data_IF_428358218576
#
_entry.id   IF_428358218576
#
_cell.length_a   1.000
_cell.length_b   1.000
_cell.length_c   1.000
_cell.angle_alpha   90.00
_cell.angle_beta   90.00
_cell.angle_gamma   90.00
#
_symmetry.space_group_name_H-M   'P 1'
#
loop_
_entity.id
_entity.type
_entity.pdbx_description
1 polymer ?
#
# COMPACT_ATOMS: atom_id res chain seq x y z
N UNK A 1 -45.98 12.52 -63.42
CA UNK A 1 -44.72 12.41 -63.80
C UNK A 1 -44.03 12.38 -62.63
N UNK A 2 -42.92 11.59 -62.07
CA UNK A 2 -42.42 11.88 -60.63
C UNK A 2 -41.31 12.55 -60.60
N UNK A 3 -40.91 13.35 -59.54
CA UNK A 3 -40.10 13.26 -59.28
C UNK A 3 -40.14 13.69 -57.54
N UNK A 4 -39.68 13.47 -56.72
CA UNK A 4 -40.32 13.61 -54.93
C UNK A 4 -38.23 14.14 -54.86
N UNK A 5 -38.23 15.37 -54.54
CA UNK A 5 -37.27 15.76 -54.11
C UNK A 5 -37.42 16.04 -51.75
N UNK A 6 -37.41 14.70 -51.57
CA UNK A 6 -37.08 14.93 -49.99
C UNK A 6 -36.13 15.02 -49.31
N UNK A 7 -35.72 16.22 -48.10
CA UNK A 7 -34.74 16.85 -47.52
C UNK A 7 -34.15 15.92 -46.87
N UNK A 8 -32.76 15.97 -46.44
CA UNK A 8 -32.03 15.33 -46.06
C UNK A 8 -31.54 15.98 -44.80
N UNK A 9 -32.71 15.95 -43.72
CA UNK A 9 -32.03 16.51 -42.59
C UNK A 9 -30.74 15.30 -41.98
N UNK A 10 -30.05 15.98 -41.14
CA UNK A 10 -28.86 15.63 -40.74
C UNK A 10 -29.27 14.60 -39.29
N UNK A 11 -29.26 13.87 -39.31
CA UNK A 11 -29.94 13.06 -37.87
C UNK A 11 -29.16 12.97 -37.10
N UNK A 12 -28.85 13.33 -35.95
CA UNK A 12 -27.49 13.20 -34.56
C UNK A 12 -28.04 11.84 -34.06
N UNK A 13 -26.62 10.91 -34.46
CA UNK A 13 -26.69 9.93 -33.84
C UNK A 13 -27.11 9.68 -32.21
N UNK A 14 -28.28 9.05 -32.09
CA UNK A 14 -28.75 8.72 -30.79
C UNK A 14 -27.46 7.55 -29.89
N UNK A 15 -27.34 8.29 -28.84
CA UNK A 15 -26.43 7.75 -28.18
C UNK A 15 -26.88 6.46 -27.28
N UNK A 16 -27.17 5.39 -27.49
CA UNK A 16 -27.36 4.21 -26.61
C UNK A 16 -26.60 4.10 -25.74
N UNK A 17 -27.29 3.90 -24.26
CA UNK A 17 -26.85 3.40 -23.38
C UNK A 17 -26.54 2.00 -22.98
N UNK A 18 -25.45 2.20 -23.72
CA UNK A 18 -25.23 0.78 -23.11
C UNK A 18 -24.51 0.95 -21.52
N UNK A 19 -25.12 -0.17 -20.63
CA UNK A 19 -25.25 -0.54 -19.05
C UNK A 19 -23.31 -1.00 -19.10
N UNK A 20 -22.60 0.36 -18.54
CA UNK A 20 -20.63 -0.07 -18.08
C UNK A 20 -21.11 -1.17 -16.64
N UNK A 21 -20.37 -2.47 -17.76
CA UNK A 21 -20.37 -3.49 -16.78
C UNK A 21 -19.08 -2.68 -15.48
N UNK A 22 -19.20 -2.99 -14.39
CA UNK A 22 -18.15 -2.69 -13.34
C UNK A 22 -17.25 -3.81 -13.39
N UNK A 23 -15.87 -3.35 -13.76
CA UNK A 23 -15.05 -4.04 -13.70
C UNK A 23 -14.61 -4.35 -12.28
N UNK A 24 -15.59 -5.31 -11.56
CA UNK A 24 -14.85 -5.79 -10.51
C UNK A 24 -13.57 -6.71 -10.85
N UNK A 25 -12.78 -6.30 -9.24
CA UNK A 25 -11.45 -7.11 -9.17
C UNK A 25 -12.29 -8.15 -8.56
N UNK A 26 -12.22 -9.24 -9.40
CA UNK A 26 -12.73 -10.68 -9.03
C UNK A 26 -11.22 -10.92 -8.79
N UNK A 27 -10.98 -11.07 -6.99
CA UNK A 27 -10.03 -12.36 -6.07
C UNK A 27 -11.21 -13.60 -6.99
N UNK A 28 -10.31 -14.40 -7.95
CA UNK A 28 -11.12 -15.72 -7.95
C UNK A 28 -11.16 -16.67 -6.69
N UNK A 29 -12.67 -16.70 -6.56
CA UNK A 29 -12.87 -17.52 -5.48
C UNK A 29 -13.02 -18.85 -6.40
N UNK A 30 -12.70 -20.06 -5.50
CA UNK A 30 -12.62 -21.48 -6.14
C UNK A 30 -14.18 -21.89 -7.00
N UNK A 31 -14.21 -22.23 -7.85
CA UNK A 31 -15.48 -22.84 -8.92
C UNK A 31 -15.45 -24.18 -7.94
N UNK A 32 -16.87 -23.94 -7.67
CA UNK A 32 -17.31 -25.09 -7.13
C UNK A 32 -17.62 -26.29 -8.39
N UNK A 33 -17.01 -27.28 -8.52
CA UNK A 33 -17.56 -28.36 -9.44
C UNK A 33 -18.60 -29.46 -8.44
N UNK A 34 -19.39 -29.60 -9.60
CA UNK A 34 -20.43 -30.28 -9.10
C UNK A 34 -20.71 -31.46 -9.36
N UNK A 35 -19.92 -32.53 -9.10
CA UNK A 35 -20.35 -34.16 -9.35
C UNK A 35 -20.19 -35.07 -8.40
N UNK A 36 -21.30 -35.59 -7.99
CA UNK A 36 -21.53 -36.58 -7.35
C UNK A 36 -20.64 -38.06 -6.81
N UNK A 37 -20.64 -38.43 -5.45
CA UNK A 37 -20.00 -40.07 -5.69
C UNK A 37 -19.19 -39.82 -4.52
N UNK A 38 -19.62 -40.69 -3.16
CA UNK A 38 -18.80 -40.29 -1.99
C UNK A 38 -17.35 -41.37 -2.23
N UNK A 39 -16.36 -40.48 -2.14
CA UNK A 39 -15.31 -41.75 -1.58
C UNK A 39 -14.25 -40.75 -1.11
N UNK A 40 -14.06 -40.97 0.51
CA UNK A 40 -13.00 -40.95 1.35
C UNK A 40 -12.81 -38.97 1.49
N UNK A 41 -12.89 -38.39 2.53
CA UNK A 41 -11.95 -37.06 2.94
C UNK A 41 -10.66 -37.45 2.64
N UNK A 42 -10.02 -37.16 1.82
CA UNK A 42 -8.19 -36.94 2.02
C UNK A 42 -8.44 -35.73 2.95
N UNK A 43 -7.35 -36.29 3.81
CA UNK A 43 -6.73 -35.02 4.93
C UNK A 43 -6.89 -33.64 3.62
N UNK A 44 -7.35 -32.49 4.28
CA UNK A 44 -7.08 -31.30 3.88
C UNK A 44 -5.57 -30.95 3.53
N UNK A 45 -4.91 -30.86 2.68
CA UNK A 45 -3.54 -30.89 2.53
C UNK A 45 -3.59 -29.49 2.99
N UNK A 46 -2.48 -29.03 3.74
CA UNK A 46 -2.85 -27.84 3.85
C UNK A 46 -2.11 -27.03 2.57
N UNK A 47 -2.74 -25.80 2.34
CA UNK A 47 -2.17 -25.01 1.14
C UNK A 47 -1.12 -24.34 1.65
N UNK A 48 -0.12 -25.09 0.32
CA UNK A 48 1.48 -24.93 0.19
C UNK A 48 1.12 -23.65 -1.03
N UNK A 49 2.64 -22.82 -0.96
CA UNK A 49 2.84 -21.97 -1.72
C UNK A 49 4.03 -22.27 -2.30
N UNK A 50 4.48 -21.64 -3.70
CA UNK A 50 5.56 -21.26 -3.89
C UNK A 50 5.75 -19.84 -4.07
N UNK A 51 6.89 -18.78 -3.65
CA UNK A 51 7.22 -17.39 -3.44
C UNK A 51 8.55 -17.55 -4.23
N UNK A 52 8.44 -16.85 -5.78
CA UNK A 52 9.40 -16.63 -6.94
C UNK A 52 9.92 -15.59 -7.06
N UNK A 53 10.98 -14.77 -7.10
CA UNK A 53 11.52 -13.74 -7.80
C UNK A 53 11.93 -13.74 -8.77
N UNK A 54 12.30 -12.98 -10.24
CA UNK A 54 12.81 -13.09 -11.20
C UNK A 54 13.17 -11.20 -11.34
N UNK A 55 14.12 -11.16 -12.21
CA UNK A 55 14.55 -9.70 -12.99
C UNK A 55 14.43 -9.55 -13.90
N UNK A 56 14.42 -8.75 -15.09
CA UNK A 56 14.77 -8.02 -16.33
C UNK A 56 15.32 -6.47 -16.18
N UNK A 57 15.77 -6.54 -17.54
CA UNK A 57 16.18 -5.23 -17.34
C UNK A 57 14.96 -4.33 -17.96
N UNK A 58 14.23 -3.13 -17.77
CA UNK A 58 13.51 -2.20 -18.90
C UNK A 58 13.65 -1.78 -19.90
N UNK A 59 15.12 -2.37 -20.71
CA UNK A 59 15.52 -1.43 -21.80
C UNK A 59 15.92 0.10 -21.68
N UNK A 60 16.84 0.55 -22.59
CA UNK A 60 17.40 1.84 -22.34
C UNK A 60 16.78 3.06 -23.12
N UNK A 61 15.22 2.58 -24.12
CA UNK A 61 14.30 3.76 -24.27
C UNK A 61 13.11 3.08 -25.05
N UNK A 62 12.25 3.85 -25.45
CA UNK A 62 10.90 3.43 -26.08
C UNK A 62 9.56 3.87 -25.45
N UNK A 63 8.68 4.01 -25.46
CA UNK A 63 7.29 4.28 -24.78
C UNK A 63 6.94 3.12 -23.49
N UNK A 64 6.58 3.86 -22.48
CA UNK A 64 5.91 2.78 -21.81
C UNK A 64 5.12 1.58 -22.48
N UNK A 65 5.14 0.52 -21.67
CA UNK A 65 4.90 -1.23 -22.28
C UNK A 65 4.35 -2.22 -21.25
N UNK A 66 3.78 -2.61 -21.45
CA UNK A 66 3.23 -4.11 -20.57
C UNK A 66 4.12 -4.95 -20.46
N UNK A 67 4.52 -5.86 -19.68
CA UNK A 67 5.09 -6.81 -19.75
C UNK A 67 4.58 -8.34 -19.26
N UNK A 68 4.82 -9.42 -20.01
CA UNK A 68 3.40 -10.43 -19.51
C UNK A 68 4.88 -11.19 -19.44
N UNK A 69 4.91 -11.73 -18.28
CA UNK A 69 5.99 -12.84 -17.91
C UNK A 69 5.28 -14.32 -17.25
N UNK A 70 5.73 -14.81 -18.26
CA UNK A 70 5.18 -16.66 -18.24
C UNK A 70 6.33 -17.24 -17.21
N UNK A 71 5.90 -17.73 -15.97
CA UNK A 71 6.14 -18.75 -15.09
C UNK A 71 5.74 -19.94 -15.24
N UNK A 72 6.97 -21.19 -15.30
CA UNK A 72 6.78 -22.37 -15.61
C UNK A 72 7.33 -23.25 -14.58
N UNK A 73 6.27 -24.05 -13.84
CA UNK A 73 7.32 -24.61 -12.85
C UNK A 73 7.00 -26.40 -12.81
N UNK A 74 7.69 -26.95 -12.16
CA UNK A 74 8.07 -28.14 -12.43
C UNK A 74 8.46 -29.02 -11.09
N UNK A 75 7.38 -29.79 -10.41
CA UNK A 75 8.41 -30.57 -9.01
C UNK A 75 9.35 -31.58 -9.25
N UNK A 76 10.38 -31.48 -8.58
CA UNK A 76 11.44 -32.33 -8.62
C UNK A 76 11.30 -33.59 -8.04
N UNK A 77 12.03 -34.38 -8.02
CA UNK A 77 11.87 -35.26 -7.43
C UNK A 77 10.84 -36.51 -7.08
N UNK A 78 10.04 -36.64 -8.40
CA UNK A 78 9.19 -37.65 -8.32
C UNK A 78 9.26 -38.74 -8.91
N UNK A 79 9.07 -39.69 -7.96
CA UNK A 79 9.24 -41.40 -8.51
C UNK A 79 8.07 -41.65 -9.50
N UNK A 80 7.82 -41.97 -10.78
CA UNK A 80 7.06 -42.44 -11.23
C UNK A 80 6.28 -41.27 -12.38
N UNK A 81 5.30 -41.54 -13.22
CA UNK A 81 4.71 -40.30 -14.39
C UNK A 81 4.13 -38.93 -13.23
N UNK A 82 4.78 -38.08 -13.70
CA UNK A 82 4.13 -36.79 -13.27
C UNK A 82 2.64 -36.49 -13.26
N UNK A 83 1.96 -35.83 -12.16
CA UNK A 83 0.45 -35.98 -11.57
C UNK A 83 0.38 -34.50 -12.54
N UNK A 84 -0.94 -34.18 -12.78
CA UNK A 84 -1.35 -32.72 -12.92
C UNK A 84 -0.96 -31.41 -11.95
N UNK A 85 -1.09 -31.77 -10.89
CA UNK A 85 -0.56 -31.22 -9.63
C UNK A 85 0.99 -30.99 -9.62
N UNK A 86 2.05 -31.44 -10.25
CA UNK A 86 3.05 -31.85 -10.40
C UNK A 86 3.81 -30.05 -11.39
N UNK A 87 3.02 -29.72 -11.90
CA UNK A 87 3.63 -28.92 -13.08
C UNK A 87 2.38 -27.85 -13.03
N UNK A 88 3.34 -26.50 -13.08
CA UNK A 88 2.11 -25.29 -13.41
C UNK A 88 2.73 -23.99 -14.59
N UNK A 89 1.90 -23.23 -15.35
CA UNK A 89 1.75 -22.63 -15.90
C UNK A 89 1.17 -21.44 -15.33
N UNK A 90 1.74 -20.22 -15.27
CA UNK A 90 1.12 -19.10 -14.42
C UNK A 90 1.84 -17.60 -15.11
N UNK A 91 0.96 -17.13 -16.02
CA UNK A 91 1.54 -15.33 -16.54
C UNK A 91 0.89 -14.56 -15.56
N UNK A 92 1.88 -13.55 -15.38
CA UNK A 92 1.69 -12.26 -14.65
C UNK A 92 2.19 -10.91 -15.54
N UNK A 93 1.33 -9.86 -15.63
CA UNK A 93 1.03 -9.26 -16.23
C UNK A 93 1.78 -7.57 -15.23
N UNK A 94 2.81 -7.24 -15.81
CA UNK A 94 3.13 -5.98 -15.16
C UNK A 94 2.90 -4.64 -15.83
N UNK A 95 1.89 -4.05 -15.63
CA UNK A 95 1.74 -2.35 -16.21
C UNK A 95 2.63 -1.72 -16.60
N UNK A 96 2.68 -0.74 -17.50
CA UNK A 96 3.49 0.13 -17.55
C UNK A 96 5.01 0.14 -16.96
N UNK A 97 5.41 -0.51 -17.80
CA UNK A 97 7.41 -0.96 -17.18
C UNK A 97 7.66 0.36 -18.60
N UNK A 98 8.38 1.41 -17.68
CA UNK A 98 9.01 2.28 -18.49
C UNK A 98 10.66 2.11 -18.83
N UNK A 99 11.13 2.43 -19.61
CA UNK A 99 12.22 2.20 -19.98
C UNK A 99 13.38 3.15 -19.61
N UNK A 100 14.66 2.76 -19.54
CA UNK A 100 15.56 3.62 -18.52
C UNK A 100 15.64 3.91 -17.26
N UNK A 101 14.68 2.69 -16.70
CA UNK A 101 14.52 2.82 -15.07
C UNK A 101 14.96 1.38 -14.65
N UNK A 102 16.27 0.80 -15.56
CA UNK A 102 16.93 0.00 -15.48
C UNK A 102 16.55 -1.75 -14.87
N UNK A 103 17.09 -1.97 -13.85
CA UNK A 103 16.12 -3.66 -13.30
C UNK A 103 14.60 -3.32 -12.79
N UNK A 104 14.15 -4.42 -13.40
CA UNK A 104 12.92 -4.37 -13.22
C UNK A 104 13.20 -6.10 -12.11
N UNK A 105 12.16 -5.91 -11.36
CA UNK A 105 11.88 -7.43 -10.69
C UNK A 105 10.54 -7.07 -10.46
N UNK A 106 10.39 -9.10 -10.52
CA UNK A 106 8.56 -9.43 -10.30
C UNK A 106 8.15 -10.50 -9.46
N UNK A 107 7.74 -10.08 -8.21
CA UNK A 107 7.64 -11.32 -7.32
C UNK A 107 6.21 -12.41 -7.32
N UNK A 108 6.36 -13.26 -7.59
CA UNK A 108 5.12 -13.54 -7.81
C UNK A 108 4.46 -15.15 -6.70
N UNK A 109 3.26 -14.97 -6.42
CA UNK A 109 2.94 -16.28 -5.05
C UNK A 109 2.36 -17.22 -5.66
N UNK A 110 2.38 -18.50 -6.27
CA UNK A 110 1.26 -19.62 -6.68
C UNK A 110 0.67 -20.22 -5.32
N UNK A 111 -0.19 -20.60 -5.43
CA UNK A 111 -0.66 -20.98 -4.27
C UNK A 111 -1.46 -21.83 -4.33
N UNK A 112 -1.63 -23.25 -3.77
CA UNK A 112 -2.25 -24.37 -3.44
C UNK A 112 -1.12 -25.14 -4.32
N UNK A 113 -0.26 -25.32 -4.20
CA UNK A 113 0.60 -26.00 -5.03
C UNK A 113 0.74 -27.56 -3.79
N UNK A 114 1.85 -28.83 -4.51
CA UNK A 114 2.09 -29.97 -3.83
C UNK A 114 3.74 -29.58 -2.86
N UNK A 115 3.16 -29.73 -2.25
CA UNK A 115 4.72 -29.59 -1.01
C UNK A 115 5.96 -30.24 -1.86
N UNK A 116 6.65 -30.05 -1.58
CA UNK A 116 8.29 -30.39 -2.50
C UNK A 116 9.36 -29.13 -2.35
N UNK A 117 10.11 -29.31 -2.92
CA UNK A 117 11.50 -28.70 -4.45
C UNK A 117 10.80 -28.56 -5.64
N UNK A 118 10.70 -26.93 -6.00
CA UNK A 118 10.19 -26.89 -7.73
C UNK A 118 10.77 -26.27 -8.43
N UNK A 119 11.74 -26.77 -9.74
CA UNK A 119 11.97 -25.96 -10.62
C UNK A 119 10.89 -24.97 -11.41
N UNK A 120 11.74 -23.53 -11.14
CA UNK A 120 10.79 -22.56 -11.97
C UNK A 120 11.45 -21.73 -13.17
N UNK A 121 11.23 -21.95 -14.28
CA UNK A 121 11.61 -20.88 -15.02
C UNK A 121 10.50 -19.90 -15.50
N UNK A 122 11.43 -18.36 -15.57
CA UNK A 122 10.81 -17.38 -16.31
C UNK A 122 11.16 -16.39 -17.38
N UNK A 123 9.64 -16.36 -18.36
CA UNK A 123 10.14 -15.55 -19.38
C UNK A 123 9.17 -14.56 -20.01
N UNK A 124 9.88 -13.62 -20.93
CA UNK A 124 9.07 -12.03 -21.10
C UNK A 124 8.42 -13.07 -22.81
N UNK A 125 7.10 -12.99 -22.75
CA UNK A 125 6.34 -12.64 -23.59
C UNK A 125 5.92 -11.25 -24.42
N UNK A 126 6.50 -11.17 -25.42
CA UNK A 126 6.31 -9.95 -26.54
C UNK A 126 4.10 -9.67 -26.44
N UNK A 127 4.07 -8.61 -25.49
CA UNK A 127 2.55 -7.82 -25.81
C UNK A 127 3.00 -6.76 -26.76
N UNK A 128 2.15 -7.33 -28.02
CA UNK A 128 2.07 -5.95 -28.72
C UNK A 128 0.61 -5.17 -28.86
N UNK A 129 1.04 -3.73 -28.97
CA UNK A 129 0.40 -2.91 -28.68
C UNK A 129 -0.91 -2.92 -29.55
N UNK A 130 -2.20 -3.18 -28.63
CA UNK A 130 -3.32 -3.17 -29.49
C UNK A 130 -3.77 -4.48 -29.46
N UNK A 131 -3.27 -5.44 -28.45
CA UNK A 131 -4.10 -6.79 -28.01
C UNK A 131 -4.29 -8.15 -29.01
N UNK A 132 -3.57 -7.52 -30.68
CA UNK A 132 -3.29 -8.78 -31.18
C UNK A 132 -2.06 -9.31 -30.63
N UNK A 133 -2.28 -11.24 -29.95
CA UNK A 133 -0.88 -11.90 -29.76
C UNK A 133 -0.66 -12.17 -30.98
N UNK A 134 1.10 -10.96 -31.07
CA UNK A 134 2.20 -12.12 -31.91
C UNK A 134 1.98 -13.11 -31.90
N UNK A 135 2.13 -14.37 -33.02
CA UNK A 135 2.27 -15.49 -33.69
C UNK A 135 3.37 -15.89 -32.66
N UNK A 136 2.82 -16.92 -31.23
CA UNK A 136 4.01 -17.33 -30.06
C UNK A 136 5.28 -17.84 -30.61
N UNK A 137 5.20 -18.24 -32.52
CA UNK A 137 6.22 -18.82 -33.10
C UNK A 137 7.43 -18.03 -33.21
N UNK A 138 7.65 -16.70 -32.87
CA UNK A 138 8.72 -15.94 -34.04
C UNK A 138 9.53 -15.08 -33.14
N UNK A 139 9.78 -15.27 -31.42
CA UNK A 139 10.74 -14.21 -30.75
C UNK A 139 10.61 -14.96 -29.16
N UNK A 140 11.18 -16.33 -28.69
CA UNK A 140 11.37 -16.66 -27.35
C UNK A 140 12.33 -15.28 -26.47
N UNK A 141 11.98 -14.66 -26.18
CA UNK A 141 13.08 -13.71 -25.70
C UNK A 141 13.52 -14.56 -24.57
N UNK A 142 14.70 -14.50 -24.52
CA UNK A 142 15.55 -14.92 -23.43
C UNK A 142 15.29 -15.15 -21.82
N UNK A 143 15.59 -16.15 -21.34
CA UNK A 143 15.12 -16.70 -19.83
C UNK A 143 15.22 -15.20 -18.84
N UNK A 144 14.36 -14.46 -18.38
CA UNK A 144 14.74 -13.76 -17.03
C UNK A 144 15.34 -14.06 -16.24
N UNK A 145 16.27 -13.72 -15.43
CA UNK A 145 17.06 -13.89 -14.26
C UNK A 145 16.12 -14.51 -12.98
N UNK A 146 16.58 -15.06 -12.04
CA UNK A 146 16.26 -15.51 -10.50
C UNK A 146 17.15 -14.18 -9.84
N UNK A 147 16.18 -13.55 -9.42
CA UNK A 147 16.53 -11.94 -7.86
C UNK A 147 16.86 -12.85 -6.93
N UNK A 148 17.93 -12.07 -6.64
CA UNK A 148 18.22 -11.47 -5.14
C UNK A 148 18.27 -10.34 -5.06
N UNK A 149 18.40 -9.74 -3.19
CA UNK A 149 18.39 -8.76 -3.72
C UNK A 149 19.95 -7.97 -2.68
N UNK A 150 20.41 -6.97 -2.97
CA UNK A 150 21.63 -6.82 -2.45
C UNK A 150 21.24 -5.42 -1.03
N UNK A 151 21.44 -5.65 0.06
CA UNK A 151 21.16 -4.55 0.83
C UNK A 151 22.04 -3.32 0.76
N UNK A 152 23.74 -3.76 1.04
CA UNK A 152 24.91 -2.69 0.76
C UNK A 152 24.65 -1.85 -0.84
N UNK A 153 24.21 -2.84 -1.98
CA UNK A 153 24.21 -1.97 -3.29
C UNK A 153 23.09 -1.38 -3.04
N UNK A 154 22.07 -1.67 -2.76
CA UNK A 154 20.97 -1.05 -2.56
C UNK A 154 20.33 -1.67 -4.64
N UNK A 155 20.30 -2.77 -4.75
CA UNK A 155 20.48 -3.38 -6.10
C UNK A 155 19.95 -4.43 -5.93
N UNK A 156 18.70 -5.04 -6.78
CA UNK A 156 18.65 -6.45 -7.76
C UNK A 156 19.86 -6.87 -8.17
N UNK A 157 20.33 -8.68 -8.19
CA UNK A 157 21.16 -8.97 -8.30
C UNK A 157 20.80 -10.44 -8.80
N UNK A 158 21.33 -11.17 -9.74
CA UNK A 158 21.21 -12.58 -10.47
C UNK A 158 21.44 -13.92 -8.69
N UNK A 159 20.44 -14.42 -8.81
CA UNK A 159 20.50 -15.35 -8.17
C UNK A 159 20.82 -16.94 -9.14
N UNK A 160 21.24 -17.87 -7.87
CA UNK A 160 21.77 -19.08 -8.93
C UNK A 160 20.32 -19.71 -9.09
N UNK A 161 20.09 -20.25 -10.39
CA UNK A 161 18.89 -21.12 -10.53
C UNK A 161 19.08 -22.36 -9.79
N UNK A 162 17.79 -22.23 -9.10
CA UNK A 162 18.26 -23.55 -7.96
C UNK A 162 16.85 -23.80 -7.99
N UNK A 163 16.42 -25.25 -7.50
CA UNK A 163 15.14 -25.85 -7.01
C UNK A 163 14.59 -25.08 -5.97
N UNK A 164 13.19 -24.59 -5.54
CA UNK A 164 12.86 -23.94 -4.42
C UNK A 164 11.62 -24.24 -3.69
N UNK A 165 11.88 -24.59 -2.38
CA UNK A 165 10.95 -25.21 -1.38
C UNK A 165 9.48 -24.37 -1.44
N UNK A 166 8.40 -25.31 -1.65
CA UNK A 166 7.25 -25.03 -1.28
C UNK A 166 7.19 -24.39 0.61
N UNK A 167 6.57 -23.28 0.94
CA UNK A 167 6.09 -23.06 2.14
C UNK A 167 4.39 -22.54 2.54
N UNK A 168 4.40 -22.90 3.80
CA UNK A 168 3.17 -22.65 4.29
C UNK A 168 2.38 -21.86 3.60
N UNK A 169 1.21 -21.65 3.02
CA UNK A 169 0.31 -20.51 2.12
C UNK A 169 0.29 -19.22 3.41
N UNK A 170 -0.11 -19.22 4.49
CA UNK A 170 -0.34 -18.30 5.79
C UNK A 170 0.83 -17.52 5.81
N UNK A 171 2.30 -18.19 5.78
CA UNK A 171 3.41 -17.48 5.84
C UNK A 171 4.03 -16.75 4.56
N UNK A 172 3.67 -17.25 3.48
CA UNK A 172 3.84 -16.82 1.85
C UNK A 172 4.06 -15.43 1.56
N UNK A 173 3.26 -14.82 2.55
CA UNK A 173 3.35 -12.71 2.14
C UNK A 173 4.60 -12.15 2.88
N UNK A 174 5.34 -13.41 3.97
CA UNK A 174 6.22 -13.16 4.43
C UNK A 174 7.77 -13.21 3.91
N UNK A 175 7.73 -14.00 2.67
CA UNK A 175 9.09 -14.57 1.90
C UNK A 175 9.78 -13.35 2.12
N UNK A 176 11.09 -13.03 1.58
CA UNK A 176 12.07 -12.59 0.92
C UNK A 176 11.81 -11.67 -0.28
N UNK A 177 11.55 -10.59 -0.05
CA UNK A 177 11.34 -9.90 -1.41
C UNK A 177 12.02 -8.68 -1.58
N UNK A 178 12.85 -8.38 -2.82
CA UNK A 178 13.58 -7.33 -2.77
C UNK A 178 13.33 -6.11 -2.28
N UNK A 179 14.19 -5.22 -1.24
CA UNK A 179 13.65 -4.28 -0.73
C UNK A 179 12.52 -4.16 -0.07
N UNK A 180 12.42 -5.01 0.63
CA UNK A 180 10.97 -5.52 1.51
C UNK A 180 11.46 -5.87 2.51
N UNK A 181 11.10 -5.51 3.67
CA UNK A 181 11.16 -5.93 5.30
C UNK A 181 9.91 -6.49 6.37
N UNK A 182 9.42 -7.41 5.83
CA UNK A 182 8.12 -7.73 7.13
C UNK A 182 8.60 -7.27 8.56
N UNK A 183 7.38 -6.50 8.74
CA UNK A 183 6.94 -6.17 10.31
C UNK A 183 7.92 -4.99 10.35
N UNK A 184 8.70 -4.49 9.36
CA UNK A 184 8.92 -2.94 10.36
C UNK A 184 8.56 -2.04 10.41
N UNK A 185 7.70 -1.48 9.53
CA UNK A 185 6.38 -1.00 9.21
C UNK A 185 5.37 -0.74 11.16
N UNK A 186 5.56 -1.99 11.53
CA UNK A 186 5.11 -1.83 13.18
C UNK A 186 5.46 -2.26 14.28
N UNK A 187 7.15 -2.56 13.83
CA UNK A 187 8.05 -1.70 14.86
C UNK A 187 8.42 -0.81 14.88
N UNK A 188 8.63 0.18 13.76
CA UNK A 188 8.77 1.82 13.26
C UNK A 188 7.28 2.55 14.17
N UNK A 189 6.18 2.22 14.00
CA UNK A 189 4.58 2.67 14.42
C UNK A 189 4.61 2.37 15.76
N UNK A 190 5.14 1.63 16.35
CA UNK A 190 5.22 1.02 18.21
C UNK A 190 6.72 2.00 18.59
N UNK A 191 7.60 2.26 17.92
CA UNK A 191 8.45 3.57 18.31
C UNK A 191 8.32 5.41 18.03
N UNK A 192 7.31 5.16 17.03
CA UNK A 192 6.80 6.91 17.08
C UNK A 192 5.75 7.05 17.94
N UNK A 193 4.74 6.10 18.30
CA UNK A 193 3.84 6.07 19.28
C UNK A 193 4.52 6.50 20.88
N UNK A 194 5.59 5.77 20.94
CA UNK A 194 6.50 5.86 22.65
C UNK A 194 7.02 7.52 22.00
N UNK A 195 7.85 7.57 21.09
CA UNK A 195 8.53 8.99 21.05
C UNK A 195 7.37 10.08 21.18
N UNK A 196 6.18 9.93 20.82
CA UNK A 196 5.07 11.04 20.79
C UNK A 196 4.48 10.94 22.05
N UNK A 197 4.44 10.34 22.80
CA UNK A 197 4.42 10.40 24.49
C UNK A 197 4.86 10.59 24.74
N UNK A 198 6.41 10.42 24.84
CA UNK A 198 7.23 10.73 25.40
C UNK A 198 7.94 11.92 24.90
N UNK A 199 7.39 12.97 23.98
CA UNK A 199 8.06 14.17 23.66
C UNK A 199 6.59 15.20 24.21
N UNK A 200 5.11 14.68 24.53
CA UNK A 200 3.68 15.20 25.20
C UNK A 200 4.17 15.11 26.71
N UNK A 201 4.27 13.94 26.75
CA UNK A 201 4.87 14.39 28.55
C UNK A 201 6.41 15.22 29.00
N UNK A 202 7.20 15.53 28.08
CA UNK A 202 8.44 16.01 28.34
C UNK A 202 7.77 17.51 27.86
N UNK A 203 7.10 17.72 26.89
CA UNK A 203 6.64 19.68 26.70
C UNK A 203 5.69 19.88 27.95
N UNK A 204 4.00 19.27 28.15
CA UNK A 204 3.72 19.17 29.32
C UNK A 204 4.57 19.85 30.72
N UNK A 205 5.33 18.88 31.08
CA UNK A 205 6.21 18.73 32.39
C UNK A 205 7.15 20.35 32.35
N UNK A 206 7.72 20.85 31.08
CA UNK A 206 8.37 21.78 30.85
C UNK A 206 7.61 22.68 30.95
N UNK A 207 5.99 22.73 30.60
CA UNK A 207 5.51 23.83 30.96
C UNK A 207 5.03 23.68 32.22
N UNK A 208 5.12 23.12 33.70
CA UNK A 208 4.42 23.25 34.44
C UNK A 208 3.20 22.39 34.78
N UNK A 209 2.78 21.81 33.81
CA UNK A 209 1.21 21.19 33.85
C UNK A 209 1.52 19.42 33.84
N UNK A 210 0.39 19.35 34.55
CA UNK A 210 0.22 18.06 34.86
C UNK A 210 -0.36 17.28 33.26
N UNK A 211 0.98 16.47 33.23
CA UNK A 211 0.92 15.33 32.12
C UNK A 211 0.31 14.20 32.51
N UNK A 212 -0.20 13.32 33.10
CA UNK A 212 -0.67 12.46 33.07
C UNK A 212 -1.68 12.57 32.84
N UNK A 213 -2.79 12.88 33.20
CA UNK A 213 -4.30 13.03 32.35
C UNK A 213 -4.66 13.18 31.08
N UNK A 214 -3.54 14.31 30.37
CA UNK A 214 -4.02 14.18 28.79
C UNK A 214 -2.70 13.39 28.35
N UNK A 215 -1.39 12.31 28.76
CA UNK A 215 -1.17 11.32 28.34
C UNK A 215 -1.93 9.63 28.52
N UNK A 216 -2.68 9.82 29.71
CA UNK A 216 -3.88 8.92 29.68
C UNK A 216 -4.91 9.11 28.26
N UNK A 217 -5.24 10.35 28.02
CA UNK A 217 -6.37 10.35 27.11
C UNK A 217 -4.97 9.93 25.64
N UNK A 218 -4.31 10.46 25.47
CA UNK A 218 -3.81 9.99 24.36
C UNK A 218 -3.44 8.45 24.14
N UNK A 219 -3.46 7.76 25.02
CA UNK A 219 -3.16 6.47 25.26
C UNK A 219 -4.78 5.59 24.80
N UNK A 220 -5.77 5.90 26.15
CA UNK A 220 -7.04 5.97 25.59
C UNK A 220 -7.08 6.08 24.09
N UNK A 221 -7.51 7.25 23.14
CA UNK A 221 -7.06 7.84 21.95
C UNK A 221 -6.20 6.62 20.96
N UNK A 222 -5.32 5.43 20.97
CA UNK A 222 -4.74 5.15 20.28
C UNK A 222 -5.14 4.04 20.36
N UNK A 223 -5.62 3.41 22.00
CA UNK A 223 -6.54 1.92 21.64
C UNK A 223 -7.57 2.06 20.94
N UNK A 224 -8.18 3.14 21.77
CA UNK A 224 -10.06 2.94 20.73
C UNK A 224 -9.67 3.50 19.11
N UNK A 225 -8.44 4.50 18.25
CA UNK A 225 -8.18 3.97 17.57
C UNK A 225 -7.72 2.86 16.62
N UNK A 226 -6.95 2.14 17.36
CA UNK A 226 -6.42 0.33 16.48
C UNK A 226 -7.78 0.04 16.77
N UNK A 227 -8.62 0.02 17.93
CA UNK A 227 -10.09 -0.77 17.73
C UNK A 227 -10.58 -0.33 16.08
N UNK A 228 -10.98 1.02 15.98
CA UNK A 228 -11.31 1.75 14.94
C UNK A 228 -11.04 1.34 13.92
N UNK A 229 -9.73 1.35 13.30
CA UNK A 229 -8.92 0.70 12.03
C UNK A 229 -9.48 -1.08 12.06
N UNK A 230 -9.46 -1.51 13.27
CA UNK A 230 -9.81 -2.83 12.70
C UNK A 230 -11.35 -3.10 12.15
N UNK A 231 -12.20 -2.39 13.51
CA UNK A 231 -13.59 -2.34 12.86
C UNK A 231 -13.80 -1.87 11.72
N UNK A 232 -12.83 -0.57 11.12
CA UNK A 232 -13.27 -0.56 9.68
C UNK A 232 -12.95 -0.96 8.56
N UNK A 233 -11.57 -2.08 8.81
CA UNK A 233 -11.41 -3.04 7.81
C UNK A 233 -12.17 -4.05 7.72
N UNK A 234 -13.15 -4.65 8.86
CA UNK A 234 -13.63 -5.36 9.07
C UNK A 234 -15.37 -5.22 8.12
N UNK A 235 -15.72 -4.23 8.30
CA UNK A 235 -16.94 -3.65 7.59
C UNK A 235 -16.34 -3.36 5.58
N UNK A 236 -15.48 -3.01 5.98
CA UNK A 236 -14.68 -3.43 4.16
C UNK A 236 -14.40 -4.38 3.56
N UNK A 237 -14.07 -5.40 4.37
CA UNK A 237 -13.88 -6.73 4.11
C UNK A 237 -15.16 -8.37 4.58
N UNK A 238 -15.95 -7.91 4.70
CA UNK A 238 -16.91 -8.85 5.77
C UNK A 238 -16.58 -10.27 5.62
N UNK A 239 -16.39 -10.73 4.66
CA UNK A 239 -15.93 -12.22 4.21
C UNK A 239 -14.31 -12.62 4.80
N UNK A 240 -13.98 -11.93 4.96
CA UNK A 240 -12.25 -11.97 5.75
C UNK A 240 -12.17 -12.08 7.34
N UNK A 241 -11.45 -12.82 8.04
CA UNK A 241 -10.96 -13.07 9.19
C UNK A 241 -11.24 -12.16 9.89
N UNK A 242 -11.53 -11.61 10.93
CA UNK A 242 -11.59 -10.50 11.79
C UNK A 242 -9.76 -10.34 12.18
N UNK A 243 -9.76 -11.85 13.21
CA UNK A 243 -8.25 -11.97 13.80
C UNK A 243 -6.84 -11.83 12.38
N UNK A 244 -7.51 -12.44 11.47
CA UNK A 244 -6.16 -13.02 10.44
C UNK A 244 -6.11 -11.50 9.20
N UNK A 245 -7.32 -10.58 9.02
CA UNK A 245 -7.16 -9.58 8.16
C UNK A 245 -6.71 -8.63 8.32
N UNK A 246 -6.88 -7.81 7.71
CA UNK A 246 -5.74 -6.24 7.61
C UNK A 246 -6.25 -5.31 8.61
N UNK A 247 -5.68 -4.16 8.57
CA UNK A 247 -6.21 -3.06 9.13
C UNK A 247 -6.61 -1.98 8.46
N UNK A 248 -7.35 -1.38 8.54
CA UNK A 248 -8.12 -0.10 7.91
C UNK A 248 -7.63 1.88 8.55
N UNK A 249 -6.39 2.22 8.34
CA UNK A 249 -5.89 3.51 8.29
C UNK A 249 -6.60 4.66 8.80
N UNK A 250 -7.92 4.32 7.57
CA UNK A 250 -8.84 5.24 8.18
C UNK A 250 -9.81 5.45 9.32
N UNK A 251 -10.28 4.11 9.76
CA UNK A 251 -10.72 3.95 11.06
C UNK A 251 -9.97 4.55 12.31
N UNK A 252 -8.59 4.36 12.03
CA UNK A 252 -7.84 5.00 13.09
C UNK A 252 -8.09 6.49 13.02
N UNK A 253 -7.94 6.95 12.07
CA UNK A 253 -8.05 8.94 11.44
C UNK A 253 -8.90 9.14 11.97
N UNK A 254 -9.72 8.34 11.95
CA UNK A 254 -11.41 9.39 13.04
C UNK A 254 -11.60 8.56 14.08
N UNK A 255 -11.37 7.70 14.84
CA UNK A 255 -11.80 7.31 16.15
C UNK A 255 -10.49 7.82 16.84
N UNK A 256 -9.64 7.99 17.00
CA UNK A 256 -8.41 8.15 17.35
C UNK A 256 -8.74 10.14 17.90
N UNK A 257 -8.63 10.61 17.37
CA UNK A 257 -8.78 11.96 17.99
C UNK A 257 -10.17 12.18 18.29
N UNK A 258 -11.19 11.36 17.76
CA UNK A 258 -12.71 11.87 18.77
C UNK A 258 -12.31 11.46 19.78
N UNK A 259 -11.81 10.36 20.15
CA UNK A 259 -11.74 9.73 21.37
C UNK A 259 -11.10 10.39 22.33
N UNK A 260 -9.99 10.68 21.89
CA UNK A 260 -9.11 12.30 22.42
C UNK A 260 -9.99 13.20 22.31
N UNK A 261 -10.31 13.75 22.01
CA UNK A 261 -11.47 15.10 22.59
C UNK A 261 -12.25 14.89 23.35
N UNK A 262 -12.98 13.51 23.06
CA UNK A 262 -14.05 13.25 24.08
C UNK A 262 -13.45 13.16 25.87
N UNK A 263 -12.53 12.49 25.27
CA UNK A 263 -11.88 12.51 27.04
C UNK A 263 -11.13 13.77 27.86
N UNK A 264 -10.46 14.62 26.66
CA UNK A 264 -9.93 15.64 27.30
C UNK A 264 -10.83 16.32 28.01
N UNK A 265 -12.00 16.70 26.96
CA UNK A 265 -13.17 17.41 27.73
C UNK A 265 -13.91 17.01 28.89
N UNK A 266 -14.18 15.69 29.30
CA UNK A 266 -14.33 15.49 30.18
C UNK A 266 -13.48 15.01 31.41
N UNK A 267 -12.29 15.00 31.33
CA UNK A 267 -10.91 15.58 32.06
C UNK A 267 -10.60 16.48 32.52
N UNK A 268 -11.76 17.89 31.65
CA UNK A 268 -11.21 19.10 32.17
C UNK A 268 -9.94 20.02 31.96
N UNK A 269 -9.22 19.25 30.80
CA UNK A 269 -7.37 19.78 30.09
C UNK A 269 -8.26 20.52 28.94
N UNK A 270 -7.21 21.73 29.08
CA UNK A 270 -6.75 22.14 27.62
C UNK A 270 -6.74 21.88 26.63
N UNK A 271 -7.36 21.32 25.91
CA UNK A 271 -7.20 20.62 24.72
C UNK A 271 -6.42 21.25 24.07
N UNK A 272 -6.58 23.03 23.52
CA UNK A 272 -5.39 23.40 22.81
C UNK A 272 -3.82 23.46 22.95
N UNK A 273 -3.59 23.58 24.13
CA UNK A 273 -2.57 23.23 24.90
C UNK A 273 -1.67 21.74 24.82
N UNK A 274 -2.60 21.13 25.34
CA UNK A 274 -2.93 19.22 25.12
C UNK A 274 -2.38 19.11 23.27
N UNK A 275 -3.08 19.73 22.57
CA UNK A 275 -2.96 18.92 21.04
C UNK A 275 -1.48 19.78 20.32
N UNK A 276 -1.00 20.57 20.91
CA UNK A 276 -0.01 21.77 20.12
C UNK A 276 1.47 20.78 21.12
N UNK A 277 1.22 20.49 22.14
CA UNK A 277 2.26 19.75 23.27
C UNK A 277 2.19 18.05 22.30
N UNK A 278 1.44 17.55 21.32
CA UNK A 278 0.93 16.30 21.21
C UNK A 278 2.02 16.62 19.61
N UNK A 279 1.66 17.70 18.90
CA UNK A 279 2.16 18.13 17.36
C UNK A 279 2.90 17.50 16.79
N UNK A 280 4.34 17.52 17.73
CA UNK A 280 5.61 17.36 17.29
C UNK A 280 5.75 15.93 17.63
N UNK A 281 5.22 15.02 18.04
CA UNK A 281 5.04 13.30 18.17
C UNK A 281 4.27 12.94 17.26
N UNK A 282 3.31 13.79 16.63
CA UNK A 282 2.47 13.03 16.04
C UNK A 282 3.22 12.76 14.43
N UNK A 283 3.96 14.01 13.99
CA UNK A 283 4.42 14.12 12.82
C UNK A 283 5.93 14.21 13.30
N UNK A 284 6.80 13.20 14.11
CA UNK A 284 7.42 12.28 14.22
C UNK A 284 7.66 10.91 14.05
N UNK A 285 6.34 10.08 14.42
CA UNK A 285 5.23 9.25 13.95
C UNK A 285 4.84 9.17 12.22
N UNK A 286 4.54 9.95 11.81
CA UNK A 286 4.62 9.94 10.66
C UNK A 286 5.56 10.11 9.93
N UNK A 287 6.65 10.67 10.20
CA UNK A 287 8.07 10.26 9.32
C UNK A 287 8.95 8.88 9.39
N UNK A 288 8.72 8.29 10.62
CA UNK A 288 9.24 7.40 11.26
C UNK A 288 7.65 6.04 10.38
N UNK A 289 6.37 6.48 10.57
CA UNK A 289 5.95 5.34 9.74
C UNK A 289 6.04 5.37 8.05
N UNK A 290 6.58 6.86 7.40
CA UNK A 290 6.90 6.73 6.16
C UNK A 290 8.26 6.34 5.96
N UNK A 291 8.68 6.12 6.21
CA UNK A 291 9.95 5.26 6.41
C UNK A 291 9.97 3.51 6.04
N UNK A 292 8.91 3.51 7.56
CA UNK A 292 8.31 1.84 7.32
C UNK A 292 7.27 1.55 5.98
N UNK A 293 6.69 2.90 5.71
CA UNK A 293 5.67 2.56 4.27
C UNK A 293 6.91 2.21 3.08
N UNK A 294 7.71 2.51 3.08
CA UNK A 294 9.38 2.74 2.06
C UNK A 294 9.99 1.14 2.11
N UNK A 295 10.08 0.43 3.21
CA UNK A 295 10.94 -0.59 3.59
C UNK A 295 9.98 -1.69 3.52
N UNK A 296 8.67 -1.92 3.50
CA UNK A 296 7.75 -2.78 3.82
C UNK A 296 6.78 -2.62 2.22
N UNK A 297 7.13 -1.76 1.37
CA UNK A 297 6.52 -1.47 -0.24
C UNK A 297 5.13 -1.31 -0.43
N UNK A 298 4.53 -0.58 0.21
CA UNK A 298 3.23 0.37 0.77
C UNK A 298 3.53 1.53 0.05
N UNK A 299 2.32 1.75 -0.63
CA UNK A 299 1.96 3.44 -1.27
C UNK A 299 3.41 4.68 -2.00
N UNK A 300 3.43 3.01 -3.07
CA UNK A 300 4.95 3.26 -3.57
C UNK A 300 4.42 4.05 -4.84
N UNK A 301 5.33 5.47 -5.15
CA UNK A 301 5.56 6.00 -6.08
C UNK A 301 5.50 5.63 -7.76
N UNK A 302 5.30 6.26 -8.69
CA UNK A 302 5.23 5.62 -9.95
C UNK A 302 7.03 5.70 -10.12
N UNK A 303 6.97 4.96 -11.62
CA UNK A 303 8.00 4.07 -11.96
C UNK A 303 8.31 5.49 -12.97
N UNK A 304 9.85 5.55 -12.91
CA UNK A 304 10.52 7.05 -13.25
C UNK A 304 11.68 6.38 -13.96
N UNK A 305 12.46 7.40 -15.25
CA UNK A 305 13.65 6.83 -15.58
C UNK A 305 14.40 8.27 -15.09
N UNK A 306 13.96 9.30 -14.06
CA UNK A 306 14.30 10.27 -13.75
C UNK A 306 16.12 10.14 -12.14
N UNK A 307 16.84 10.90 -12.55
CA UNK A 307 17.84 10.66 -12.00
C UNK A 307 17.50 10.97 -9.99
N UNK A 308 16.30 11.18 -9.69
CA UNK A 308 15.59 11.11 -8.37
C UNK A 308 15.32 9.94 -8.03
N UNK A 309 14.82 9.14 -9.09
CA UNK A 309 13.93 7.72 -8.62
C UNK A 309 15.20 6.90 -7.69
N UNK A 310 14.41 6.20 -7.02
CA UNK A 310 15.37 4.88 -5.78
C UNK A 310 14.29 4.18 -6.45
N UNK A 311 14.95 2.79 -5.83
CA UNK A 311 14.69 1.36 -6.61
C UNK A 311 13.72 0.75 -5.07
N UNK A 312 12.47 0.97 -5.43
CA UNK A 312 11.99 0.35 -4.39
C UNK A 312 10.92 -0.53 -4.89
N UNK A 313 10.20 -1.23 -4.06
CA UNK A 313 9.08 -2.33 -4.43
C UNK A 313 7.44 -2.18 -3.66
N UNK A 314 6.95 -2.60 -4.34
CA UNK A 314 5.42 -3.08 -3.84
C UNK A 314 5.19 -4.12 -3.23
N UNK A 315 6.39 -5.13 -2.78
CA UNK A 315 6.00 -5.71 -2.52
C UNK A 315 5.82 -7.01 -3.91
N UNK A 316 5.36 -6.57 -5.13
CA UNK A 316 5.03 -7.32 -6.61
C UNK A 316 5.76 -7.11 -7.35
N UNK A 317 5.91 -5.79 -7.66
CA UNK A 317 7.03 -5.32 -8.31
C UNK A 317 7.55 -4.34 -8.04
N UNK A 318 9.54 -4.30 -8.16
CA UNK A 318 10.48 -3.71 -7.64
C UNK A 318 10.94 -2.78 -8.95
N UNK A 319 10.66 -1.20 -8.84
CA UNK A 319 11.33 -1.03 -9.98
C UNK A 319 12.14 0.36 -9.43
N UNK A 320 12.66 1.15 -10.47
CA UNK A 320 13.10 2.77 -10.14
C UNK A 320 11.77 3.44 -9.82
N UNK A 321 11.28 4.09 -8.49
CA UNK A 321 10.56 5.03 -8.32
C UNK A 321 10.05 6.31 -7.97
N UNK A 322 9.44 7.26 -8.21
CA UNK A 322 9.44 8.31 -7.39
C UNK A 322 9.49 7.99 -5.57
N UNK A 323 10.17 8.29 -4.79
CA UNK A 323 10.73 7.98 -3.47
C UNK A 323 9.60 9.08 -2.61
N UNK A 324 8.12 9.02 -3.30
CA UNK A 324 7.24 10.27 -2.70
C UNK A 324 6.81 9.56 -1.17
N UNK A 325 7.22 8.35 -0.88
CA UNK A 325 7.46 8.35 1.05
C UNK A 325 8.18 8.44 1.46
N UNK A 326 9.61 8.99 0.89
CA UNK A 326 10.79 9.91 1.87
C UNK A 326 10.17 10.62 1.69
N UNK A 327 10.22 11.32 0.39
CA UNK A 327 9.48 12.82 0.68
C UNK A 327 8.50 13.15 1.90
N UNK A 328 7.57 12.35 1.59
CA UNK A 328 6.70 12.55 2.81
C UNK A 328 6.93 12.48 4.49
N UNK A 329 8.06 11.72 4.26
CA UNK A 329 8.81 11.35 5.41
C UNK A 329 9.75 12.87 5.77
N UNK A 330 10.36 13.31 5.01
CA UNK A 330 10.59 14.49 4.72
C UNK A 330 10.24 15.40 5.32
N UNK A 331 9.20 15.87 4.70
CA UNK A 331 7.59 16.94 5.44
C UNK A 331 7.59 16.20 6.56
N UNK A 332 6.82 15.34 6.94
CA UNK A 332 6.34 14.44 8.34
C UNK A 332 7.96 15.17 9.29
N UNK A 333 8.90 14.85 9.12
CA UNK A 333 10.30 15.39 10.03
C UNK A 333 10.09 16.77 10.25
N UNK A 334 10.43 17.55 9.27
CA UNK A 334 9.99 18.70 9.09
C UNK A 334 8.85 19.61 10.06
N UNK A 335 8.01 19.05 10.26
CA UNK A 335 7.01 19.22 10.42
C UNK A 335 7.40 19.16 12.04
N UNK A 336 7.58 17.88 12.17
CA UNK A 336 8.01 17.57 13.84
C UNK A 336 9.10 18.90 14.29
N UNK A 337 10.27 19.39 13.54
CA UNK A 337 11.17 20.11 14.26
C UNK A 337 10.75 21.22 14.42
N UNK A 338 9.47 21.29 13.00
CA UNK A 338 9.64 23.22 13.10
C UNK A 338 8.40 23.10 14.82
N UNK A 339 7.45 22.21 14.57
CA UNK A 339 6.46 22.24 15.54
C UNK A 339 7.22 22.32 17.26
N UNK A 340 7.89 21.48 17.34
CA UNK A 340 8.59 21.32 18.28
C UNK A 340 9.53 22.94 18.45
N UNK A 341 10.51 22.98 17.61
CA UNK A 341 11.27 24.65 18.25
C UNK A 341 9.98 25.68 18.39
N UNK A 342 8.90 25.44 17.81
CA UNK A 342 7.40 26.77 17.73
C UNK A 342 6.71 26.35 19.64
N UNK A 343 7.02 25.12 19.89
CA UNK A 343 5.85 24.92 21.10
C UNK A 343 6.96 25.28 22.11
N UNK A 344 8.43 24.40 22.01
CA UNK A 344 9.62 25.25 22.87
C UNK A 344 9.78 26.50 23.09
N UNK A 345 9.66 27.35 21.91
CA UNK A 345 9.65 28.63 21.79
C UNK A 345 8.41 29.84 22.30
N UNK A 346 7.22 28.85 23.08
CA UNK A 346 6.23 29.34 23.64
C UNK A 346 5.73 30.44 22.39
N UNK A 347 5.87 30.40 21.27
CA UNK A 347 5.76 31.56 19.84
C UNK A 347 4.50 31.25 19.67
N UNK A 348 3.11 31.01 20.37
CA UNK A 348 2.02 30.78 19.49
C UNK A 348 1.15 31.10 20.86
N UNK A 349 0.51 32.18 21.35
CA UNK A 349 -0.13 32.17 22.29
C UNK A 349 -1.91 31.77 22.45
N UNK A 350 -2.30 30.90 21.46
CA UNK A 350 -3.75 30.42 20.98
C UNK A 350 -3.17 29.43 21.04
N UNK A 351 -3.78 28.89 22.30
CA UNK A 351 -3.89 26.95 22.26
C UNK A 351 -4.23 26.33 21.28
N UNK A 352 -3.71 25.11 20.58
CA UNK A 352 -4.37 24.59 19.17
C UNK A 352 -4.06 24.79 17.90
N UNK A 353 -3.67 26.48 17.84
CA UNK A 353 -3.22 26.91 16.68
C UNK A 353 -2.12 25.88 16.20
N UNK A 354 -1.44 25.53 16.99
CA UNK A 354 -0.07 24.92 15.83
C UNK A 354 -0.38 23.57 15.62
N UNK A 355 -1.49 23.19 16.10
CA UNK A 355 -1.57 21.48 15.51
C UNK A 355 -2.46 21.44 14.09
N UNK A 356 -3.75 22.91 14.45
CA UNK A 356 -4.26 22.98 13.23
C UNK A 356 -3.12 23.27 12.03
N UNK A 357 -2.55 24.08 12.30
CA UNK A 357 -1.29 24.97 11.38
C UNK A 357 -0.56 23.47 10.45
N UNK A 358 0.00 22.86 11.35
CA UNK A 358 0.43 21.23 11.09
C UNK A 358 0.24 20.64 10.37
N UNK A 359 -1.44 20.24 10.95
CA UNK A 359 -2.03 19.66 9.98
C UNK A 359 -2.69 19.88 8.50
N UNK A 360 -3.08 20.92 8.58
CA UNK A 360 -3.12 21.64 7.44
C UNK A 360 -2.10 21.80 6.41
N UNK A 361 -0.67 22.23 6.60
CA UNK A 361 0.15 22.46 6.27
C UNK A 361 1.02 20.60 5.60
N UNK A 362 0.65 19.72 6.17
CA UNK A 362 1.07 18.20 6.15
C UNK A 362 -0.39 17.86 5.17
N UNK A 363 -1.86 18.26 5.35
CA UNK A 363 -3.14 17.84 4.11
C UNK A 363 -2.28 18.34 2.76
N UNK A 364 -1.74 19.56 2.73
CA UNK A 364 -1.45 20.38 1.35
C UNK A 364 -0.46 19.83 0.74
N UNK A 365 0.74 18.66 1.59
CA UNK A 365 1.69 18.40 1.07
C UNK A 365 1.28 17.30 0.66
N UNK A 366 0.12 16.44 1.54
CA UNK A 366 -0.06 14.80 0.58
C UNK A 366 -0.80 15.10 -0.14
N UNK A 367 -1.78 15.99 -0.66
CA UNK A 367 -2.39 16.35 -1.95
C UNK A 367 -1.68 16.87 -3.13
N UNK A 368 -0.50 17.08 -3.24
CA UNK A 368 0.81 17.08 -3.90
C UNK A 368 1.40 15.94 -3.94
N UNK A 369 1.39 14.78 -2.88
CA UNK A 369 2.36 13.49 -3.53
C UNK A 369 1.22 12.34 -4.01
N UNK A 370 0.03 12.87 -3.76
CA UNK A 370 -0.55 11.66 -3.76
C UNK A 370 -0.78 12.15 -5.29
N UNK A 371 -0.19 12.63 -6.14
CA UNK A 371 -0.22 13.04 -7.81
C UNK A 371 0.65 12.18 -8.47
N UNK A 372 1.75 11.74 -7.51
CA UNK A 372 3.43 11.06 -7.68
C UNK A 372 2.83 9.58 -7.26
N UNK A 373 1.74 9.15 -6.95
CA UNK A 373 2.10 7.56 -6.34
C UNK A 373 1.37 7.03 -7.71
N UNK A 374 1.62 5.44 -7.66
CA UNK A 374 1.45 4.75 -8.71
C UNK A 374 -0.25 4.05 -8.37
N UNK A 375 -0.79 4.29 -7.61
CA UNK A 375 -2.23 3.78 -7.39
C UNK A 375 -3.10 5.39 -7.96
N UNK A 376 -3.44 4.65 -8.85
CA UNK A 376 -4.25 5.62 -9.99
C UNK A 376 -5.89 5.62 -9.36
N UNK A 377 -6.28 6.91 -8.81
CA UNK A 377 -7.43 7.01 -8.11
C UNK A 377 -8.19 7.00 -9.29
N UNK A 378 -9.24 6.25 -9.27
CA UNK A 378 -10.16 6.25 -10.47
C UNK A 378 -10.53 7.78 -11.17
N UNK A 379 -10.70 8.50 -9.89
CA UNK A 379 -11.23 10.12 -10.78
C UNK A 379 -10.60 11.15 -9.63
N UNK A 380 -9.84 11.88 -9.97
CA UNK A 380 -9.16 13.25 -9.14
C UNK A 380 -9.89 14.10 -8.32
N UNK A 381 -11.40 13.96 -8.31
CA UNK A 381 -12.31 14.79 -7.85
C UNK A 381 -13.10 13.98 -6.86
N UNK A 382 -12.97 12.39 -6.14
CA UNK A 382 -13.70 12.02 -5.22
C UNK A 382 -12.66 12.01 -3.88
N UNK A 383 -13.07 12.76 -3.24
CA UNK A 383 -12.99 12.14 -1.74
C UNK A 383 -13.47 11.13 -1.70
N UNK A 384 -12.47 10.22 -0.77
CA UNK A 384 -12.73 8.98 -0.01
C UNK A 384 -13.89 9.49 0.80
N UNK A 385 -15.19 9.09 1.43
CA UNK A 385 -15.86 9.22 2.52
C UNK A 385 -15.17 9.59 3.60
N UNK A 386 -14.25 9.04 4.31
CA UNK A 386 -13.49 8.43 5.02
C UNK A 386 -12.72 10.10 5.35
N UNK A 387 -11.99 10.54 4.19
CA UNK A 387 -11.34 11.57 3.89
C UNK A 387 -12.16 13.30 4.59
N UNK A 388 -13.79 12.79 4.35
CA UNK A 388 -14.77 13.67 4.46
C UNK A 388 -14.38 13.84 6.12
N UNK A 389 -15.16 12.73 6.51
CA UNK A 389 -15.17 12.45 8.61
C UNK A 389 -13.90 12.81 9.00
N UNK A 390 -12.83 12.52 8.45
CA UNK A 390 -11.62 13.28 9.21
C UNK A 390 -11.10 14.51 9.04
N UNK A 391 -11.84 15.02 7.80
CA UNK A 391 -11.82 16.29 7.84
C UNK A 391 -13.07 16.88 9.20
N UNK A 392 -14.18 16.81 9.06
CA UNK A 392 -15.20 17.17 10.05
C UNK A 392 -14.27 16.97 11.24
N UNK A 393 -13.94 15.83 11.86
CA UNK A 393 -13.45 15.51 12.88
C UNK A 393 -12.24 16.83 13.09
N UNK A 394 -11.21 17.10 12.01
CA UNK A 394 -10.07 17.96 12.28
C UNK A 394 -10.80 19.19 13.27
N UNK A 395 -12.03 19.73 11.98
CA UNK A 395 -12.34 20.83 12.32
C UNK A 395 -13.47 20.93 13.73
N UNK A 396 -14.00 19.68 14.30
CA UNK A 396 -14.49 19.65 15.39
C UNK A 396 -13.80 19.72 16.14
N UNK A 397 -12.66 19.50 16.43
CA UNK A 397 -10.97 19.46 17.25
C UNK A 397 -10.64 20.72 17.39
N UNK A 398 -10.56 21.26 16.18
CA UNK A 398 -9.82 22.84 16.35
C UNK A 398 -11.01 23.59 16.53
N UNK A 399 -12.23 23.77 16.09
CA UNK A 399 -13.28 24.24 17.09
C UNK A 399 -13.25 24.03 18.64
N UNK A 400 -13.49 23.43 19.25
CA UNK A 400 -13.48 22.80 20.97
C UNK A 400 -12.14 23.64 21.05
N UNK A 401 -11.17 23.10 20.68
CA UNK A 401 -9.92 24.06 21.19
C UNK A 401 -9.87 25.43 21.03
N UNK A 402 -10.36 26.31 20.18
CA UNK A 402 -10.89 27.82 20.34
C UNK A 402 -11.69 27.87 21.16
N UNK A 403 -12.93 27.27 21.07
CA UNK A 403 -14.16 27.92 22.00
C UNK A 403 -13.26 27.26 23.75
N UNK A 404 -12.36 26.54 24.23
CA UNK A 404 -11.94 27.01 25.44
C UNK A 404 -10.52 27.71 25.50
N UNK A 405 -10.29 28.18 24.63
CA UNK A 405 -9.39 29.42 24.43
C UNK A 405 -9.65 31.55 24.77
N UNK A 406 -11.28 31.26 24.43
CA UNK A 406 -11.89 32.54 24.62
C UNK A 406 -12.97 32.18 25.58
#
# INVERSE_FOLDING_TARGET
MARRRSSSSATKPRRRHQPLVATSQRQAAPVSARAGGASRASEAAEPEALVVTYWFDSGDGGEPYDAKVRLTGRRVGIRGTPRPGDSFIRDETIEGVVPGTGPVSLTAWVYGLEHGEWEVDARLIPTSPGGRSANPRTVALPPIQPATWSWRRWSVSTAPVAPIKTRWALTAPLARQPAVVPGVYTALAVVGFVVALALQAAILGRAGMPFEPPLAASVVALVAGLIGAKAWYAVLHPDESLIKGGWAVDGFLVVAPLVAAITLVAWDQPIGRVLDATTPGIFFAVALGRVGCFVTGCCAGRCTASRWGIWSSDRRVGARRIPTQLIESAAGLALAVASLAIVLANAVPIGGALFVAAFAAYALIRQVLLRLRAERRRSPRSLPATAVAAGLVAITVAVLAIVQAT
#
